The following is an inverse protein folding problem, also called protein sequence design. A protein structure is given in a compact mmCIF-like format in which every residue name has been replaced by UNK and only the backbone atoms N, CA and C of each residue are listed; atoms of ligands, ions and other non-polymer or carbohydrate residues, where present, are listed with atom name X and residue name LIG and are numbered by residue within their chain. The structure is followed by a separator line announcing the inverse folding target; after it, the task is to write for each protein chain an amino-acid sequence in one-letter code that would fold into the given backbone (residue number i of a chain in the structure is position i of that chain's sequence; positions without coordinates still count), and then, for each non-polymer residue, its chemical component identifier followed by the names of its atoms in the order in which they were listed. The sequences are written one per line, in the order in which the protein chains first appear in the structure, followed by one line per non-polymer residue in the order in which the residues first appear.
data_IF_251407556837
#
_entry.id   IF_251407556837
#
_cell.length_a   1.000
_cell.length_b   1.000
_cell.length_c   1.000
_cell.angle_alpha   90.00
_cell.angle_beta   90.00
_cell.angle_gamma   90.00
#
_symmetry.space_group_name_H-M   'P 1'
#
loop_
_entity.id
_entity.type
_entity.pdbx_description
1 polymer ?
#
# COMPACT_ATOMS: atom_id res chain seq x y z
N UNK A 1 -0.49 9.77 -1.04
CA UNK A 1 0.73 9.57 -1.77
C UNK A 1 1.51 8.77 -2.20
N UNK A 2 2.60 7.79 -3.03
CA UNK A 2 2.79 6.09 -3.33
C UNK A 2 3.81 6.75 -2.53
N UNK A 3 4.60 5.59 -1.45
CA UNK A 3 5.18 5.13 -0.22
C UNK A 3 6.10 4.29 -0.96
N UNK A 4 7.17 4.30 -0.66
CA UNK A 4 7.92 3.22 -0.18
C UNK A 4 8.24 1.81 0.85
N UNK A 5 9.06 1.33 0.34
CA UNK A 5 8.96 0.12 1.58
C UNK A 5 9.43 0.74 2.49
N UNK A 6 10.47 1.60 2.99
CA UNK A 6 10.95 1.97 3.83
C UNK A 6 10.48 2.90 4.79
N UNK A 7 9.53 3.44 3.99
CA UNK A 7 8.43 4.66 4.27
C UNK A 7 7.28 3.33 5.17
N UNK A 8 6.73 2.69 4.41
CA UNK A 8 5.50 1.80 4.90
C UNK A 8 6.23 0.77 6.15
N UNK A 9 7.22 0.40 6.09
CA UNK A 9 7.98 -0.01 7.53
C UNK A 9 7.72 0.94 8.43
N UNK A 10 8.25 1.95 8.75
CA UNK A 10 8.35 3.01 9.52
C UNK A 10 6.94 3.54 10.39
N UNK A 11 5.43 3.57 9.11
CA UNK A 11 4.67 3.88 9.45
C UNK A 11 3.85 2.47 9.99
N UNK A 12 3.97 1.36 9.47
CA UNK A 12 2.98 -0.07 10.29
C UNK A 12 4.13 -0.49 10.86
N UNK A 13 5.20 0.06 11.38
CA UNK A 13 6.07 -0.73 12.49
C UNK A 13 5.92 -2.31 11.89
N UNK A 14 6.20 -2.81 10.83
CA UNK A 14 6.31 -3.85 10.55
C UNK A 14 7.73 -4.29 10.36
N UNK A 15 8.33 -5.58 10.14
CA UNK A 15 10.04 -5.92 9.35
C UNK A 15 9.45 -5.54 7.82
N UNK A 16 10.45 -5.16 7.65
CA UNK A 16 11.37 -4.72 6.04
C UNK A 16 11.00 -5.86 5.23
N UNK A 17 10.92 -6.96 5.60
CA UNK A 17 10.69 -8.53 4.51
C UNK A 17 9.76 -9.13 4.70
N UNK A 18 8.92 -8.81 5.87
CA UNK A 18 7.00 -8.62 5.64
C UNK A 18 6.26 -8.03 4.87
N UNK A 19 6.92 -6.32 5.16
CA UNK A 19 6.27 -5.32 3.92
C UNK A 19 6.89 -6.19 2.41
N UNK A 20 7.92 -6.27 1.97
CA UNK A 20 8.42 -6.61 0.73
C UNK A 20 7.56 -7.62 0.59
N UNK A 21 7.40 -8.66 0.94
CA UNK A 21 6.48 -9.84 0.98
C UNK A 21 4.94 -9.77 0.51
N UNK A 22 4.09 -8.63 1.28
CA UNK A 22 2.69 -8.01 1.34
C UNK A 22 3.04 -7.52 -0.48
N UNK A 23 3.99 -6.36 -0.37
CA UNK A 23 4.25 -5.90 -1.61
C UNK A 23 3.76 -6.70 -3.02
N UNK A 24 4.46 -7.85 -3.20
CA UNK A 24 4.42 -8.34 -4.02
C UNK A 24 3.61 -9.46 -4.14
N UNK A 25 2.37 -9.78 -2.89
CA UNK A 25 1.34 -10.27 -3.47
C UNK A 25 0.30 -9.35 -4.14
N UNK A 26 0.22 -8.15 -3.47
CA UNK A 26 -0.74 -6.87 -3.84
C UNK A 26 -0.08 -6.68 -5.23
N UNK A 27 1.25 -6.51 -5.88
CA UNK A 27 1.45 -6.39 -7.08
C UNK A 27 0.81 -7.64 -8.14
N UNK A 28 1.14 -8.70 -7.64
CA UNK A 28 0.27 -9.81 -8.24
C UNK A 28 -0.48 -9.93 -8.53
N UNK A 29 -1.50 -9.40 -7.78
CA UNK A 29 -3.32 -9.17 -7.33
C UNK A 29 -3.15 -7.85 -8.30
N UNK A 30 -2.49 -7.06 -9.18
CA UNK A 30 -2.69 -5.82 -9.21
C UNK A 30 -3.76 -4.98 -8.22
N UNK A 31 -3.47 -4.93 -7.48
CA UNK A 31 -4.05 -4.34 -6.79
C UNK A 31 -3.10 -2.63 -6.33
N UNK A 32 -2.22 -2.83 -6.54
CA UNK A 32 -1.31 -1.80 -6.16
C UNK A 32 -0.27 -1.58 -7.75
N UNK A 33 0.08 -0.17 -8.14
CA UNK A 33 0.99 0.21 -8.86
C UNK A 33 1.88 0.42 -8.44
N UNK A 34 3.18 0.65 -9.23
CA UNK A 34 4.95 0.67 -8.50
C UNK A 34 5.65 1.50 -9.56
N UNK A 35 6.15 2.65 -8.69
CA UNK A 35 7.36 2.97 -9.74
C UNK A 35 8.72 3.18 -9.15
N UNK A 36 9.54 2.88 -10.24
CA UNK A 36 10.82 3.08 -9.69
C UNK A 36 11.38 4.64 -10.12
N UNK A 37 12.20 4.81 -8.77
CA UNK A 37 12.78 5.89 -8.94
C UNK A 37 14.61 5.64 -8.17
N UNK A 38 15.38 5.92 -9.21
CA UNK A 38 16.29 5.32 -8.72
C UNK A 38 16.72 3.75 -8.35
N UNK A 39 17.28 3.30 -6.97
CA UNK A 39 17.04 2.17 -6.10
C UNK A 39 16.28 2.32 -5.47
N UNK A 40 14.95 3.18 -5.34
CA UNK A 40 13.61 2.79 -4.51
C UNK A 40 12.68 2.40 -5.70
N UNK A 41 11.64 2.17 -4.82
CA UNK A 41 10.23 1.51 -5.41
C UNK A 41 9.44 2.27 -4.89
N UNK A 42 8.25 2.89 -5.44
CA UNK A 42 7.13 3.51 -4.57
C UNK A 42 5.78 2.96 -5.12
N UNK A 43 5.02 2.87 -4.04
CA UNK A 43 3.81 1.91 -4.39
C UNK A 43 2.62 2.77 -4.17
N UNK A 44 1.64 2.70 -5.03
CA UNK A 44 -0.05 3.31 -4.72
C UNK A 44 -1.02 1.95 -5.28
N UNK A 45 -2.12 2.49 -4.29
CA UNK A 45 -2.88 1.89 -4.68
C UNK A 45 -3.45 2.56 -6.18
N UNK A 46 -4.03 1.15 -6.99
CA UNK A 46 -4.56 1.94 -8.52
C UNK A 46 -5.92 0.84 -8.82
N UNK A 47 -6.30 -0.14 -7.96
CA UNK A 47 -7.10 -0.57 -8.08
C UNK A 47 -8.61 0.10 -7.26
N UNK A 48 -9.55 0.20 -8.26
CA UNK A 48 -11.22 1.03 -8.08
C UNK A 48 -11.92 0.43 -6.70
N UNK A 49 -11.84 -0.79 -6.79
CA UNK A 49 -12.80 -1.56 -6.15
C UNK A 49 -11.95 -1.69 -4.88
N UNK A 50 -10.87 -1.92 -4.30
CA UNK A 50 -10.26 -1.78 -3.39
C UNK A 50 -10.39 -0.31 -2.73
N UNK A 51 -10.02 0.54 -3.61
CA UNK A 51 -10.06 2.35 -3.41
C UNK A 51 -11.33 2.91 -2.73
N UNK A 52 -12.42 2.11 -3.42
CA UNK A 52 -14.16 2.36 -3.10
C UNK A 52 -14.33 1.38 -1.35
N UNK A 53 -13.92 0.46 -1.33
CA UNK A 53 -13.85 -0.44 0.03
C UNK A 53 -13.13 0.22 0.93
N UNK A 54 -12.46 0.79 0.68
CA UNK A 54 -11.22 1.42 1.48
C UNK A 54 -11.94 2.90 2.28
N UNK A 55 -12.37 3.85 0.99
CA UNK A 55 -13.40 5.10 1.27
C UNK A 55 -14.64 4.79 1.97
N UNK A 56 -15.65 3.67 1.78
CA UNK A 56 -16.46 2.98 2.70
C UNK A 56 -15.98 2.63 3.99
N UNK A 57 -14.95 2.00 5.02
CA UNK A 57 -14.54 1.86 6.01
C UNK A 57 -13.98 2.79 6.43
N UNK A 58 -13.33 3.97 5.85
CA UNK A 58 -13.16 5.14 6.51
C UNK A 58 -14.08 5.99 7.10
N UNK A 59 -15.21 6.02 6.36
CA UNK A 59 -16.59 6.85 6.59
C UNK A 59 -17.33 6.05 7.45
N UNK A 60 -17.24 4.75 7.97
CA UNK A 60 -17.71 3.90 9.07
C UNK A 60 -16.90 4.20 10.37
N UNK A 61 -15.59 4.39 10.05
CA UNK A 61 -14.88 4.78 11.36
C UNK A 61 -15.18 6.23 11.95
N UNK A 62 -15.25 7.15 10.93
CA UNK A 62 -15.45 8.63 11.53
C UNK A 62 -16.68 8.69 12.19
N UNK A 63 -17.48 7.92 12.34
CA UNK A 63 -18.99 7.19 12.60
C UNK A 63 -18.64 6.56 14.29
N UNK A 64 -17.83 6.18 14.66
CA UNK A 64 -17.51 6.06 16.12
C UNK A 64 -16.47 6.53 16.63
#
# INVERSE_FOLDING_TARGET
GPLNVSELQKLLRVPQSTMSQQLIKLKQFKIVSYERKGNEVYYIVSDEKVIESMKRIEGLQQWT
#
